data_IF_338079059280
#
_entry.id   IF_338079059280
#
_cell.length_a   1.000
_cell.length_b   1.000
_cell.length_c   1.000
_cell.angle_alpha   90.00
_cell.angle_beta   90.00
_cell.angle_gamma   90.00
#
_symmetry.space_group_name_H-M   'P 1'
#
loop_
_entity.id
_entity.type
_entity.pdbx_description
1 polymer ?
#
# COMPACT_ATOMS: atom_id res chain seq x y z
N UNK A 1 18.54 31.26 21.22
CA UNK A 1 19.27 29.87 20.65
C UNK A 1 17.87 29.41 19.92
N UNK A 2 18.03 29.30 18.80
CA UNK A 2 16.64 28.85 18.07
C UNK A 2 15.81 27.96 18.69
N UNK A 3 14.57 27.90 18.89
CA UNK A 3 13.54 27.30 17.75
C UNK A 3 13.46 25.81 17.53
N UNK A 4 12.30 25.33 17.69
CA UNK A 4 11.31 24.63 16.87
C UNK A 4 9.88 25.42 17.08
N UNK A 5 9.15 24.94 15.91
CA UNK A 5 7.46 25.75 16.26
C UNK A 5 6.72 24.64 15.79
N UNK A 6 5.20 25.26 16.16
CA UNK A 6 4.39 24.28 16.28
C UNK A 6 4.20 23.55 14.83
N UNK A 7 2.94 22.51 14.90
CA UNK A 7 2.17 21.78 13.34
C UNK A 7 0.79 21.86 14.23
N UNK A 8 -0.14 22.13 13.71
CA UNK A 8 -1.62 21.84 14.22
C UNK A 8 -1.87 20.36 13.83
N UNK A 9 -2.43 19.56 14.06
CA UNK A 9 -2.61 18.05 13.34
C UNK A 9 -4.25 18.52 12.65
N UNK A 10 -4.56 18.35 11.60
CA UNK A 10 -5.62 18.82 10.48
C UNK A 10 -6.82 17.85 10.77
N UNK A 11 -7.73 17.88 10.56
CA UNK A 11 -9.21 16.80 10.69
C UNK A 11 -9.07 16.78 9.56
N UNK A 12 -9.39 15.07 9.12
CA UNK A 12 -9.89 14.54 7.75
C UNK A 12 -10.65 13.41 7.95
N UNK A 13 -11.61 13.22 8.39
CA UNK A 13 -12.71 13.03 7.37
C UNK A 13 -12.39 12.20 6.17
N UNK A 14 -13.95 11.42 5.89
CA UNK A 14 -13.65 10.14 4.68
C UNK A 14 -14.14 10.92 3.58
N UNK A 15 -12.89 11.14 3.30
CA UNK A 15 -13.16 11.18 1.25
C UNK A 15 -11.88 11.24 1.07
N UNK A 16 -11.55 10.15 0.26
CA UNK A 16 -10.19 9.81 -0.51
C UNK A 16 -8.65 10.35 0.29
N UNK A 17 -7.99 9.52 0.81
CA UNK A 17 -6.82 9.68 1.59
C UNK A 17 -5.90 8.34 0.89
N UNK A 18 -4.59 8.49 0.74
CA UNK A 18 -3.77 7.53 0.09
C UNK A 18 -3.11 6.50 1.34
N UNK A 19 -2.77 5.36 1.07
CA UNK A 19 -2.00 4.62 1.28
C UNK A 19 -0.57 5.15 2.24
N UNK A 20 0.14 4.62 3.00
CA UNK A 20 1.93 5.22 3.21
C UNK A 20 2.60 3.92 3.59
N UNK A 21 4.14 4.56 3.01
CA UNK A 21 5.26 3.96 2.65
C UNK A 21 6.39 4.13 3.46
N UNK A 22 6.49 5.27 3.89
CA UNK A 22 7.97 5.78 4.55
C UNK A 22 9.43 6.29 3.83
N UNK A 23 10.29 7.14 3.79
CA UNK A 23 11.38 7.45 3.55
C UNK A 23 12.62 6.85 4.74
N UNK A 24 13.56 7.25 5.12
CA UNK A 24 14.84 7.17 6.04
C UNK A 24 14.76 8.21 7.00
N UNK A 25 13.89 9.15 6.66
CA UNK A 25 13.54 10.43 8.07
C UNK A 25 12.24 9.94 8.80
N UNK A 26 11.86 9.01 8.62
CA UNK A 26 10.86 8.22 9.61
C UNK A 26 8.99 9.10 9.53
N UNK A 27 9.58 9.89 8.57
CA UNK A 27 8.12 10.22 8.29
C UNK A 27 7.65 9.24 7.18
N UNK A 28 5.97 8.69 7.50
CA UNK A 28 5.25 7.80 6.60
C UNK A 28 5.04 8.81 5.31
N UNK A 29 5.67 8.37 4.16
CA UNK A 29 5.28 8.83 2.59
C UNK A 29 4.09 8.71 2.43
N UNK A 30 3.47 8.61 1.52
CA UNK A 30 2.35 8.20 1.13
C UNK A 30 3.08 6.99 0.13
N UNK A 31 2.23 5.66 0.53
CA UNK A 31 2.12 4.31 -1.22
C UNK A 31 0.89 5.01 -1.52
N UNK A 32 1.51 5.07 -2.79
CA UNK A 32 0.47 5.98 -4.06
C UNK A 32 -0.64 4.43 -4.24
N UNK A 33 -1.63 4.65 -3.53
CA UNK A 33 -2.60 3.52 -3.99
C UNK A 33 -3.27 4.02 -5.12
N UNK A 34 -3.45 5.46 -5.04
CA UNK A 34 -4.30 6.00 -5.79
C UNK A 34 -3.22 5.49 -7.19
N UNK A 35 -2.33 5.34 -7.49
CA UNK A 35 -1.08 5.02 -8.89
C UNK A 35 -1.36 3.45 -9.48
N UNK A 36 -2.33 2.39 -8.08
CA UNK A 36 -2.73 1.41 -9.16
C UNK A 36 -4.25 1.60 -9.82
N UNK A 37 -3.98 0.98 -10.58
CA UNK A 37 -5.41 0.77 -11.23
C UNK A 37 -6.00 -0.30 -10.73
N UNK A 38 -7.41 0.02 -10.87
CA UNK A 38 -8.77 -0.80 -10.34
C UNK A 38 -8.27 -2.76 -10.21
N UNK A 39 -7.76 -3.18 -11.10
CA UNK A 39 -7.03 -4.09 -11.25
C UNK A 39 -5.87 -4.52 -10.19
N UNK A 40 -4.69 -3.71 -10.56
CA UNK A 40 -4.01 -4.28 -9.55
C UNK A 40 -4.17 -3.70 -8.07
N UNK A 41 -5.37 -2.84 -7.82
CA UNK A 41 -5.46 -2.44 -6.56
C UNK A 41 -6.26 -3.83 -6.29
N UNK A 42 -7.07 -4.37 -7.07
CA UNK A 42 -8.19 -6.03 -6.75
C UNK A 42 -6.82 -6.92 -6.47
N UNK A 43 -5.74 -7.67 -7.14
CA UNK A 43 -4.59 -8.14 -6.99
C UNK A 43 -3.79 -7.66 -5.71
N UNK A 44 -3.43 -6.67 -5.43
CA UNK A 44 -2.96 -6.29 -4.27
C UNK A 44 -3.53 -6.68 -2.95
N UNK A 45 -5.00 -6.22 -3.08
CA UNK A 45 -6.02 -6.92 -2.12
C UNK A 45 -6.15 -8.48 -1.73
N UNK A 46 -5.92 -8.82 -2.53
CA UNK A 46 -5.61 -10.44 -2.82
C UNK A 46 -4.63 -10.89 -1.98
N UNK A 47 -3.53 -10.28 -2.41
CA UNK A 47 -1.98 -10.19 -1.60
C UNK A 47 -2.18 -10.42 -0.38
N UNK A 48 -2.66 -8.85 0.24
CA UNK A 48 -2.98 -9.18 1.47
C UNK A 48 -3.53 -9.40 2.10
N UNK A 49 -4.77 -10.23 1.53
CA UNK A 49 -5.60 -11.69 2.19
C UNK A 49 -4.82 -12.87 2.27
N UNK A 50 -3.15 -12.69 2.09
CA UNK A 50 -2.26 -14.13 1.98
C UNK A 50 -2.75 -15.04 0.64
N UNK A 51 -3.75 -14.68 -0.26
CA UNK A 51 -3.58 -15.77 -1.40
C UNK A 51 -2.40 -15.67 -2.07
N UNK A 52 -1.82 -16.94 -2.57
CA UNK A 52 -1.02 -17.53 -3.39
C UNK A 52 -1.77 -16.80 -4.64
N UNK A 53 -0.97 -16.89 -5.86
CA UNK A 53 -0.97 -16.22 -6.99
C UNK A 53 -1.93 -17.24 -7.64
N UNK A 54 -1.85 -18.53 -7.76
CA UNK A 54 -2.65 -19.45 -8.28
C UNK A 54 -4.12 -19.17 -7.54
N UNK A 55 -4.16 -18.95 -7.05
CA UNK A 55 -6.04 -18.72 -6.29
C UNK A 55 -6.58 -17.05 -6.36
N UNK A 56 -5.16 -16.04 -6.46
CA UNK A 56 -5.48 -14.67 -6.83
C UNK A 56 -6.21 -15.10 -8.58
N UNK A 57 -5.36 -15.74 -9.31
CA UNK A 57 -6.11 -15.98 -10.93
C UNK A 57 -7.07 -16.70 -10.80
N UNK A 58 -7.67 -17.86 -10.25
CA UNK A 58 -8.86 -18.36 -10.29
C UNK A 58 -9.55 -17.10 -9.91
N UNK A 59 -10.12 -16.39 -8.55
CA UNK A 59 -11.04 -15.84 -7.96
C UNK A 59 -11.12 -14.19 -8.80
N UNK A 60 -9.89 -14.13 -10.00
CA UNK A 60 -9.91 -12.96 -11.08
C UNK A 60 -10.21 -13.06 -12.38
N UNK A 61 -10.61 -14.52 -12.08
CA UNK A 61 -10.32 -15.14 -13.80
C UNK A 61 -9.51 -14.47 -14.72
N UNK A 62 -7.89 -14.96 -14.55
CA UNK A 62 -6.86 -14.49 -15.29
C UNK A 62 -5.59 -15.96 -15.13
N UNK A 63 -4.68 -15.51 -16.03
CA UNK A 63 -3.87 -16.62 -15.83
C UNK A 63 -2.89 -16.22 -15.03
N UNK A 64 -1.90 -17.18 -13.90
CA UNK A 64 -1.21 -17.01 -13.01
C UNK A 64 0.17 -15.70 -13.73
N UNK A 65 0.78 -15.87 -14.79
CA UNK A 65 1.32 -15.24 -15.48
C UNK A 65 0.69 -13.73 -15.68
N UNK A 66 -0.58 -13.58 -15.67
CA UNK A 66 -1.02 -12.13 -15.81
C UNK A 66 -1.40 -11.95 -13.96
N UNK A 67 -0.98 -12.42 -13.37
CA UNK A 67 -1.54 -12.17 -12.00
C UNK A 67 0.09 -11.69 -11.56
N UNK A 68 1.25 -12.65 -12.21
CA UNK A 68 2.33 -12.26 -11.88
C UNK A 68 3.04 -10.70 -12.51
N UNK A 69 2.32 -10.64 -13.82
CA UNK A 69 2.27 -9.44 -14.10
C UNK A 69 1.87 -8.03 -13.41
N UNK A 70 1.10 -8.40 -13.15
CA UNK A 70 0.60 -7.30 -12.42
C UNK A 70 0.84 -7.01 -10.73
N UNK A 71 1.49 -8.15 -10.30
CA UNK A 71 2.33 -8.08 -9.65
C UNK A 71 3.76 -7.19 -9.20
N UNK A 72 4.23 -7.80 -10.63
CA UNK A 72 5.65 -6.81 -10.85
C UNK A 72 5.09 -5.27 -11.59
N UNK A 73 3.87 -4.67 -11.82
CA UNK A 73 3.57 -3.32 -11.95
C UNK A 73 2.97 -2.68 -10.58
N UNK A 74 2.77 -3.72 -9.88
CA UNK A 74 2.30 -2.89 -8.26
C UNK A 74 3.40 -2.62 -7.40
N UNK A 75 4.53 -3.55 -7.50
CA UNK A 75 5.96 -3.17 -6.85
C UNK A 75 6.65 -2.34 -7.70
N UNK A 76 6.95 -2.18 -8.91
CA UNK A 76 7.44 -1.23 -9.44
C UNK A 76 6.65 -0.04 -9.01
N UNK A 77 5.37 0.03 -8.75
CA UNK A 77 4.45 1.77 -9.08
C UNK A 77 4.84 1.84 -7.36
N UNK A 78 4.52 1.25 -6.31
CA UNK A 78 4.53 1.42 -5.12
C UNK A 78 6.65 1.29 -4.78
N UNK A 79 7.13 1.28 -5.31
CA UNK A 79 8.47 1.41 -5.14
C UNK A 79 9.17 0.47 -4.82
N UNK A 80 8.91 -0.98 -4.38
CA UNK A 80 9.20 -2.40 -3.42
C UNK A 80 9.57 -3.33 -4.18
N UNK A 81 10.33 -4.29 -3.68
CA UNK A 81 11.13 -5.46 -4.33
C UNK A 81 10.43 -6.67 -3.64
N UNK A 82 9.41 -6.53 -3.00
CA UNK A 82 8.60 -7.79 -2.41
C UNK A 82 7.25 -8.13 -2.18
N UNK A 83 6.53 -9.15 -2.22
CA UNK A 83 5.62 -9.52 -1.59
C UNK A 83 5.69 -9.65 0.01
N UNK A 84 6.18 -9.47 1.09
CA UNK A 84 6.06 -9.41 1.89
C UNK A 84 6.86 -7.66 2.58
N UNK A 85 7.22 -7.32 1.47
CA UNK A 85 7.20 -5.59 1.55
C UNK A 85 5.76 -4.80 1.31
N UNK A 86 5.23 -5.55 0.50
CA UNK A 86 3.78 -5.06 -0.03
C UNK A 86 2.72 -5.36 1.57
N UNK A 87 2.61 -6.25 1.98
CA UNK A 87 2.29 -6.56 3.27
C UNK A 87 2.73 -5.67 4.30
N UNK A 88 4.08 -5.50 4.58
CA UNK A 88 4.52 -4.81 6.12
C UNK A 88 3.99 -3.76 5.43
N UNK A 89 4.11 -2.46 4.31
CA UNK A 89 3.62 -1.16 4.19
C UNK A 89 2.17 -1.21 4.35
N UNK A 90 1.41 -2.22 3.65
CA UNK A 90 -0.12 -1.98 4.08
C UNK A 90 -0.53 -2.22 5.48
N UNK A 91 0.15 -3.07 6.38
CA UNK A 91 0.09 -3.15 7.30
C UNK A 91 0.71 -2.34 8.37
N UNK A 92 1.44 -1.55 8.32
CA UNK A 92 2.20 -0.58 8.59
C UNK A 92 1.37 0.92 8.92
N UNK A 93 0.64 0.74 7.43
CA UNK A 93 -0.44 1.97 7.19
C UNK A 93 -1.62 1.34 7.92
N UNK A 94 -2.03 0.25 8.59
CA UNK A 94 -3.24 -0.34 9.30
C UNK A 94 -2.67 -0.24 10.39
N UNK A 95 -1.98 -0.47 11.20
CA UNK A 95 -1.39 -0.58 12.57
C UNK A 95 -0.68 0.94 12.96
N UNK A 96 -1.01 1.76 12.10
CA UNK A 96 -0.66 3.29 13.31
C UNK A 96 -2.20 3.20 14.26
N UNK A 97 -2.15 3.56 15.37
CA UNK A 97 -2.79 3.71 16.06
C UNK A 97 -3.79 5.04 16.27
N UNK A 98 -5.08 4.88 15.65
CA UNK A 98 -5.87 5.85 15.68
C UNK A 98 -6.26 6.97 16.67
N UNK A 99 -5.08 7.17 17.51
CA UNK A 99 -5.30 8.09 18.13
C UNK A 99 -5.59 7.61 19.68
N UNK A 100 -4.59 7.47 20.59
CA UNK A 100 -4.68 8.39 21.72
C UNK A 100 -3.52 9.40 22.51
#
# INVERSE_FOLDING_TARGET
MSEVREATQPTISLNGNPLYLYAHSGMPVPLPIDALSKRELQVASKIMEGLPNKIIATELFISERTVKFHCANIYRKLNINSRTALIAACFKTLYSPRGD
#
